data_IF_285007296276
#
_entry.id   IF_285007296276
#
_cell.length_a   1.000
_cell.length_b   1.000
_cell.length_c   1.000
_cell.angle_alpha   90.00
_cell.angle_beta   90.00
_cell.angle_gamma   90.00
#
_symmetry.space_group_name_H-M   'P 1'
#
loop_
_entity.id
_entity.type
_entity.pdbx_description
1 polymer ?
#
# COMPACT_ATOMS: atom_id res chain seq x y z
N UNK A 1 12.34 7.54 -19.24
CA UNK A 1 12.43 6.70 -18.08
C UNK A 1 13.29 6.61 -17.51
N UNK A 2 13.31 7.67 -16.19
CA UNK A 2 14.70 7.51 -15.17
C UNK A 2 14.77 5.89 -14.63
N UNK A 3 15.65 5.22 -15.05
CA UNK A 3 16.29 3.67 -14.96
C UNK A 3 16.12 4.00 -12.91
N UNK A 4 15.11 3.31 -12.30
CA UNK A 4 15.46 2.98 -11.20
C UNK A 4 16.53 2.17 -10.48
N UNK A 5 17.09 2.78 -9.89
CA UNK A 5 18.04 2.52 -9.19
C UNK A 5 18.24 2.32 -7.38
N UNK A 6 17.71 0.94 -7.09
CA UNK A 6 17.62 1.15 -5.70
C UNK A 6 18.90 0.91 -4.60
N UNK A 7 19.87 0.95 -5.38
CA UNK A 7 21.89 1.31 -4.48
C UNK A 7 21.76 2.90 -4.41
N UNK A 8 21.49 3.88 -5.43
CA UNK A 8 21.85 5.32 -5.31
C UNK A 8 21.38 5.85 -3.87
N UNK A 9 22.17 6.88 -4.00
CA UNK A 9 21.68 7.91 -2.27
C UNK A 9 21.06 8.77 -3.20
N UNK A 10 20.66 9.45 -4.61
CA UNK A 10 19.96 10.17 -4.69
C UNK A 10 18.97 9.84 -4.56
N UNK A 11 17.75 10.57 -4.81
CA UNK A 11 16.33 10.65 -4.53
C UNK A 11 15.55 10.45 -5.27
N UNK A 12 16.08 11.42 -6.36
CA UNK A 12 15.63 12.10 -7.93
C UNK A 12 16.06 10.53 -8.51
N UNK A 13 16.81 9.84 -8.55
CA UNK A 13 17.28 8.30 -9.16
C UNK A 13 16.34 7.35 -8.50
N UNK A 14 15.64 7.26 -8.23
CA UNK A 14 14.49 6.52 -7.04
C UNK A 14 13.33 6.70 -7.29
N UNK A 15 12.80 7.99 -6.98
CA UNK A 15 11.64 8.70 -6.80
C UNK A 15 11.87 9.36 -8.30
N UNK A 16 10.08 9.22 -8.22
CA UNK A 16 9.76 9.97 -9.72
C UNK A 16 8.51 10.78 -9.26
N UNK A 17 9.14 12.18 -8.89
CA UNK A 17 8.26 13.10 -7.93
C UNK A 17 7.03 13.22 -9.35
N UNK A 18 7.62 13.60 -10.23
CA UNK A 18 6.41 13.92 -11.51
C UNK A 18 5.09 12.94 -12.06
N UNK A 19 5.90 11.76 -11.93
CA UNK A 19 4.50 10.78 -11.70
C UNK A 19 3.81 10.61 -10.57
N UNK A 20 4.46 10.79 -9.26
CA UNK A 20 3.65 10.88 -8.70
C UNK A 20 2.63 12.07 -8.07
N UNK A 21 2.92 13.33 -8.98
CA UNK A 21 2.17 14.40 -8.70
C UNK A 21 1.04 14.37 -9.82
N UNK A 22 1.14 13.58 -11.42
CA UNK A 22 0.41 13.12 -12.09
C UNK A 22 -0.45 12.02 -11.52
N UNK A 23 -0.05 11.51 -11.06
CA UNK A 23 -1.09 10.26 -10.21
C UNK A 23 -2.10 10.41 -9.37
N UNK A 24 -1.49 11.22 -8.29
CA UNK A 24 -2.61 12.20 -7.52
C UNK A 24 -3.58 13.13 -7.85
N UNK A 25 -3.34 13.76 -9.15
CA UNK A 25 -3.82 15.09 -10.13
C UNK A 25 -5.00 13.85 -10.78
N UNK A 26 -4.62 12.41 -11.26
CA UNK A 26 -5.57 11.75 -11.82
C UNK A 26 -6.76 11.08 -10.61
N UNK A 27 -6.42 11.24 -9.37
CA UNK A 27 -6.76 10.46 -8.44
C UNK A 27 -7.78 11.40 -8.35
N UNK A 28 -7.94 13.10 -8.16
CA UNK A 28 -8.39 13.86 -7.95
C UNK A 28 -9.08 13.96 -8.68
N UNK A 29 -9.01 14.03 -9.94
CA UNK A 29 -10.39 14.17 -11.47
C UNK A 29 -10.84 12.81 -11.32
N UNK A 30 -10.53 11.92 -10.91
CA UNK A 30 -11.53 10.85 -11.12
C UNK A 30 -12.43 10.04 -9.81
N UNK A 31 -12.09 10.64 -8.37
CA UNK A 31 -12.56 10.44 -7.34
C UNK A 31 -13.74 9.91 -7.29
N UNK A 32 -14.41 10.60 -7.97
CA UNK A 32 -15.99 10.46 -8.10
C UNK A 32 -16.27 9.53 -9.12
N UNK A 33 -15.89 9.31 -10.21
CA UNK A 33 -16.22 8.44 -11.38
C UNK A 33 -16.68 6.94 -11.48
N UNK A 34 -17.83 7.15 -10.82
CA UNK A 34 -18.63 5.31 -10.36
C UNK A 34 -17.97 4.63 -11.46
N UNK A 35 -17.77 4.87 -12.72
CA UNK A 35 -17.58 3.84 -13.67
C UNK A 35 -16.52 3.54 -13.74
N UNK A 36 -15.58 4.27 -13.47
CA UNK A 36 -13.88 3.54 -13.41
C UNK A 36 -14.17 2.84 -11.87
N UNK A 37 -14.64 3.49 -11.14
CA UNK A 37 -14.11 2.63 -10.13
C UNK A 37 -14.72 1.09 -10.08
N UNK A 38 -16.15 1.23 -10.49
CA UNK A 38 -16.99 -0.10 -10.54
C UNK A 38 -16.04 -0.85 -11.62
N UNK A 39 -15.49 -0.77 -12.49
CA UNK A 39 -14.03 -1.03 -13.36
C UNK A 39 -12.97 -1.92 -12.62
N UNK A 40 -12.37 -1.11 -11.89
CA UNK A 40 -11.57 -1.35 -10.66
C UNK A 40 -11.82 -2.05 -10.05
N UNK A 41 -12.73 -2.10 -8.84
CA UNK A 41 -13.41 -3.37 -8.03
C UNK A 41 -13.53 -4.47 -8.63
N UNK A 42 -13.91 -4.53 -9.72
CA UNK A 42 -14.74 -6.17 -10.85
C UNK A 42 -13.31 -6.52 -11.20
N UNK A 43 -12.52 -5.54 -11.51
CA UNK A 43 -10.77 -6.05 -11.53
C UNK A 43 -10.11 -6.62 -10.59
N UNK A 44 -10.32 -6.12 -9.86
CA UNK A 44 -9.63 -6.47 -8.14
C UNK A 44 -10.13 -8.07 -7.77
N UNK A 45 -11.93 -8.00 -8.80
CA UNK A 45 -12.38 -8.85 -7.73
C UNK A 45 -11.46 -10.45 -7.80
N UNK A 46 -11.53 -11.53 -6.92
CA UNK A 46 -10.67 -12.74 -7.09
C UNK A 46 -11.36 -13.54 -7.62
N UNK A 47 -10.83 -14.59 -8.83
CA UNK A 47 -11.19 -15.66 -9.90
C UNK A 47 -10.95 -16.75 -9.50
N UNK A 48 -11.61 -18.07 -9.28
CA UNK A 48 -11.27 -19.34 -9.18
C UNK A 48 -11.12 -19.87 -10.72
N UNK A 49 -9.37 -19.98 -10.53
CA UNK A 49 -8.59 -20.97 -11.89
C UNK A 49 -8.65 -22.31 -11.38
N UNK A 50 -8.25 -22.76 -12.46
CA UNK A 50 -7.69 -24.19 -12.41
C UNK A 50 -6.26 -24.16 -11.45
N UNK A 51 -5.82 -23.62 -10.88
CA UNK A 51 -4.66 -23.70 -10.60
C UNK A 51 -5.31 -23.56 -8.93
N UNK A 52 -5.98 -22.46 -9.18
CA UNK A 52 -6.36 -21.90 -7.75
C UNK A 52 -7.30 -20.20 -7.90
N UNK A 53 -7.04 -19.67 -6.92
CA UNK A 53 -7.66 -18.74 -6.98
C UNK A 53 -6.43 -17.51 -6.86
N UNK A 54 -6.94 -16.21 -7.80
CA UNK A 54 -6.43 -15.44 -8.25
C UNK A 54 -6.94 -14.22 -8.31
N UNK A 55 -5.93 -12.72 -8.13
CA UNK A 55 -6.55 -11.52 -8.25
C UNK A 55 -5.86 -10.93 -9.04
N UNK A 56 -6.26 -10.02 -9.95
CA UNK A 56 -5.94 -8.99 -10.93
C UNK A 56 -5.44 -8.03 -9.47
N UNK A 57 -3.90 -7.25 -9.86
CA UNK A 57 -3.04 -6.30 -9.64
C UNK A 57 -4.01 -5.05 -9.73
N UNK A 58 -3.92 -3.98 -9.24
CA UNK A 58 -4.10 -2.89 -9.52
C UNK A 58 -2.86 -2.16 -9.72
N UNK A 59 -2.46 -1.31 -10.96
CA UNK A 59 -1.61 -0.34 -11.14
C UNK A 59 -1.77 0.61 -9.48
N UNK A 60 -0.31 1.83 -9.62
CA UNK A 60 -0.50 2.56 -8.42
C UNK A 60 -1.61 3.57 -8.62
N UNK A 61 -1.77 3.67 -10.26
CA UNK A 61 -2.75 5.18 -10.61
C UNK A 61 -3.94 4.54 -10.64
N UNK A 62 -4.39 3.23 -10.76
CA UNK A 62 -5.67 2.94 -10.60
C UNK A 62 -6.09 2.22 -8.87
N UNK A 63 -5.04 2.31 -8.39
CA UNK A 63 -4.59 2.08 -6.55
C UNK A 63 -5.31 3.94 -6.16
N UNK A 64 -4.75 4.99 -6.34
CA UNK A 64 -4.94 6.51 -6.43
C UNK A 64 -6.58 7.04 -6.43
N UNK A 65 -7.06 6.46 -7.19
CA UNK A 65 -8.27 6.86 -7.51
C UNK A 65 -9.67 6.15 -6.30
N UNK A 66 -9.12 4.25 -5.95
CA UNK A 66 -9.86 4.60 -4.81
C UNK A 66 -9.32 4.77 -3.67
N UNK A 67 -8.04 4.47 -2.93
CA UNK A 67 -7.90 5.64 -2.54
C UNK A 67 -8.27 7.16 -1.96
N UNK A 68 -8.48 7.78 -3.09
CA UNK A 68 -9.21 9.29 -3.09
C UNK A 68 -10.64 9.42 -2.98
N UNK A 69 -11.41 7.42 -3.17
CA UNK A 69 -12.90 8.13 -3.28
C UNK A 69 -13.27 8.62 -1.97
N UNK A 70 -14.39 9.23 -2.26
CA UNK A 70 -14.75 9.51 -1.18
C UNK A 70 -16.94 9.15 -1.30
N UNK A 71 -17.08 8.56 -2.24
CA UNK A 71 -18.53 8.09 -2.46
C UNK A 71 -18.67 7.18 -1.28
N UNK A 72 -19.79 7.25 -0.38
CA UNK A 72 -19.55 6.24 1.13
C UNK A 72 -20.10 4.61 0.16
N UNK A 73 -20.66 4.44 -0.37
CA UNK A 73 -21.43 3.34 -1.08
C UNK A 73 -20.18 2.40 -1.57
N UNK A 74 -19.25 3.29 -2.25
CA UNK A 74 -18.27 3.03 -3.23
C UNK A 74 -17.15 2.28 -1.94
N UNK A 75 -17.00 3.22 -1.08
CA UNK A 75 -16.33 2.81 -0.24
C UNK A 75 -16.77 1.43 0.88
N UNK A 76 -17.71 1.07 1.18
CA UNK A 76 -17.78 0.43 1.51
C UNK A 76 -18.42 -1.16 0.79
N UNK A 77 -17.84 -0.84 -0.70
CA UNK A 77 -18.05 -1.75 -1.52
C UNK A 77 -16.63 -2.04 -1.81
N UNK A 78 -15.48 -1.59 -1.38
CA UNK A 78 -14.20 -1.55 -1.16
C UNK A 78 -13.72 -2.77 0.22
N UNK A 79 -14.99 -2.11 1.39
CA UNK A 79 -14.78 -3.12 2.29
C UNK A 79 -15.10 -4.53 1.91
N UNK A 80 -16.01 -4.78 1.53
CA UNK A 80 -16.84 -6.12 0.97
C UNK A 80 -16.21 -6.67 0.19
N UNK A 81 -15.11 -5.90 -0.82
CA UNK A 81 -14.25 -6.97 -1.32
C UNK A 81 -13.40 -6.96 -0.80
N UNK A 82 -12.45 -6.65 0.34
CA UNK A 82 -10.88 -6.48 0.40
C UNK A 82 -11.96 -8.58 1.38
N UNK A 83 -12.80 -7.80 2.02
CA UNK A 83 -13.42 -9.44 2.57
C UNK A 83 -13.28 -10.66 2.14
N UNK A 84 -13.54 -10.44 0.85
CA UNK A 84 -13.87 -11.50 -0.12
C UNK A 84 -12.44 -11.65 -0.46
N UNK A 85 -11.56 -11.17 -0.86
CA UNK A 85 -10.26 -11.12 -1.25
C UNK A 85 -9.58 -12.22 0.27
N UNK A 86 -9.99 -11.81 1.30
CA UNK A 86 -9.37 -12.12 2.41
C UNK A 86 -9.69 -13.45 2.51
N UNK A 87 -11.01 -13.86 2.38
CA UNK A 87 -11.79 -15.45 2.42
C UNK A 87 -11.19 -16.43 1.34
N UNK A 88 -10.89 -15.34 -0.20
CA UNK A 88 -10.43 -16.41 -0.90
C UNK A 88 -9.15 -16.79 -1.21
N UNK A 89 -8.30 -16.21 -0.10
CA UNK A 89 -7.21 -16.61 -0.13
C UNK A 89 -6.89 -17.37 1.60
N UNK A 90 -6.94 -16.97 2.44
CA UNK A 90 -6.53 -16.72 3.95
C UNK A 90 -7.91 -18.25 4.46
N UNK A 91 -9.24 -17.85 3.55
CA UNK A 91 -10.05 -18.31 4.47
C UNK A 91 -10.83 -17.88 6.05
N UNK A 92 -11.07 -18.70 6.80
CA UNK A 92 -10.95 -18.10 8.33
C UNK A 92 -9.78 -18.11 8.80
N UNK A 93 -8.77 -17.87 8.30
CA UNK A 93 -7.47 -18.02 9.11
C UNK A 93 -7.01 -16.62 9.56
N UNK A 94 -6.82 -16.25 10.41
CA UNK A 94 -5.57 -15.22 10.93
C UNK A 94 -4.92 -15.13 11.22
N UNK A 95 -3.64 -14.24 10.49
CA UNK A 95 -2.19 -14.10 10.78
C UNK A 95 -1.88 -13.31 12.08
N UNK A 96 -1.48 -14.06 12.54
CA UNK A 96 -0.76 -13.66 14.22
C UNK A 96 0.70 -13.41 13.85
N UNK A 97 0.94 -12.54 14.16
CA UNK A 97 2.47 -12.19 14.61
C UNK A 97 3.19 -11.16 15.86
N UNK A 98 4.16 -11.47 15.86
CA UNK A 98 5.06 -10.07 16.97
C UNK A 98 6.03 -9.99 16.70
N UNK A 99 6.66 -8.56 16.60
CA UNK A 99 8.25 -8.16 16.36
C UNK A 99 9.19 -9.30 17.31
N UNK A 100 9.72 -9.64 16.64
CA UNK A 100 10.91 -10.06 17.83
C UNK A 100 12.27 -9.04 17.38
N UNK A 101 12.37 -8.17 18.86
CA UNK A 101 13.19 -7.40 18.77
C UNK A 101 14.71 -7.80 19.14
N UNK A 102 15.82 -7.90 18.40
CA UNK A 102 16.93 -8.79 18.99
C UNK A 102 18.01 -7.44 19.11
N UNK A 103 17.45 -6.23 18.94
CA UNK A 103 18.22 -5.42 19.56
C UNK A 103 18.11 -4.21 19.21
N UNK A 104 18.26 -3.21 20.26
CA UNK A 104 17.30 -1.83 20.31
C UNK A 104 18.56 -0.65 19.67
N UNK A 105 19.95 -1.19 19.37
CA UNK A 105 20.68 -0.22 18.78
C UNK A 105 20.31 0.02 17.10
N UNK A 106 20.28 1.47 17.31
CA UNK A 106 20.10 2.20 16.32
C UNK A 106 20.98 3.21 15.88
N UNK A 107 21.55 3.38 13.94
CA UNK A 107 22.21 4.61 14.04
C UNK A 107 21.73 5.95 13.62
N UNK A 108 20.38 5.68 13.18
CA UNK A 108 19.49 7.37 13.15
C UNK A 108 19.66 7.64 14.05
N UNK A 109 19.16 8.74 13.39
CA UNK A 109 18.41 9.80 14.68
C UNK A 109 17.33 10.31 14.12
N UNK A 110 16.00 9.58 14.35
CA UNK A 110 14.76 9.70 14.08
C UNK A 110 14.47 10.81 15.63
N UNK A 111 13.85 11.55 15.57
CA UNK A 111 13.73 12.83 16.50
C UNK A 111 12.66 12.32 17.06
N UNK A 112 11.49 11.26 16.72
CA UNK A 112 10.28 10.68 17.55
C UNK A 112 10.69 9.39 18.09
N UNK A 113 11.63 8.68 17.84
CA UNK A 113 11.95 7.25 17.95
C UNK A 113 12.82 7.55 19.31
N UNK A 114 12.45 6.62 20.19
CA UNK A 114 13.32 6.45 21.70
C UNK A 114 14.47 5.36 21.27
N UNK A 115 14.63 4.72 20.59
CA UNK A 115 15.74 4.19 19.85
C UNK A 115 16.68 4.85 19.35
N UNK A 116 16.76 6.00 18.69
CA UNK A 116 17.95 6.87 18.05
C UNK A 116 19.00 6.77 18.57
N UNK A 117 19.99 6.59 17.81
CA UNK A 117 21.71 6.37 17.78
C UNK A 117 22.54 7.65 18.98
N UNK A 118 21.35 8.88 19.34
CA UNK A 118 21.44 10.49 20.19
C UNK A 118 21.11 9.86 21.97
N UNK A 119 20.16 8.91 21.89
CA UNK A 119 19.32 8.86 22.98
C UNK A 119 20.21 8.15 24.20
N UNK A 120 20.81 8.64 25.02
CA UNK A 120 21.46 8.27 25.73
C UNK A 120 20.68 7.90 27.81
N UNK A 121 19.40 8.03 27.68
CA UNK A 121 18.57 7.62 28.48
C UNK A 121 17.99 6.52 28.62
N UNK A 122 17.97 5.56 27.43
CA UNK A 122 17.73 4.10 27.20
C UNK A 122 18.91 3.03 27.68
N UNK A 123 18.98 2.20 28.05
CA UNK A 123 19.45 0.59 28.27
C UNK A 123 20.34 0.47 26.61
N UNK A 124 20.97 -0.03 26.23
CA UNK A 124 20.89 -0.65 24.70
C UNK A 124 21.43 -2.44 25.34
N UNK A 125 20.86 -3.27 24.49
CA UNK A 125 20.32 -4.67 24.38
C UNK A 125 20.71 -5.03 23.02
#
# INVERSE_FOLDING_TARGET
MAIYNPKSMHADEFINDEEIQETLRYAEENKNNVELIDSLLEKARPRHTATGTVCAGLTHREASVLLACEIPEKVEQMYRLAEEIKLAFYGNRIVMFAPLYLSNYCVNGCVYCPYHSKNKHIARI
#
